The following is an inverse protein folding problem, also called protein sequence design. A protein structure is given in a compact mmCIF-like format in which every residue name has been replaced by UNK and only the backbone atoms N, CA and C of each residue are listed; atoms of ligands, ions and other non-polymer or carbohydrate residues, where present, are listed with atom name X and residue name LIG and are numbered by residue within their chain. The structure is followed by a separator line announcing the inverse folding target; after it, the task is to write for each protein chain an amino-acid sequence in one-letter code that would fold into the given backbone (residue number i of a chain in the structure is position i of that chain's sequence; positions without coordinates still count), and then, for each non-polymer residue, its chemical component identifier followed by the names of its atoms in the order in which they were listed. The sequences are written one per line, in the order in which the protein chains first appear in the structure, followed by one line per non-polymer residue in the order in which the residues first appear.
data_IF_595159554710
#
_entry.id   IF_595159554710
#
_cell.length_a   1.000
_cell.length_b   1.000
_cell.length_c   1.000
_cell.angle_alpha   90.00
_cell.angle_beta   90.00
_cell.angle_gamma   90.00
#
_symmetry.space_group_name_H-M   'P 1'
#
loop_
_entity.id
_entity.type
_entity.pdbx_description
1 polymer ?
#
# COMPACT_ATOMS: atom_id res chain seq x y z
N UNK A 1 -28.01 34.36 9.42
CA UNK A 1 -27.66 33.03 9.79
C UNK A 1 -27.76 31.92 8.08
N UNK A 2 -26.83 32.33 7.53
CA UNK A 2 -26.67 31.55 5.98
C UNK A 2 -25.84 30.36 6.32
N UNK A 3 -26.21 29.32 6.06
CA UNK A 3 -25.61 28.42 6.05
C UNK A 3 -24.76 27.89 5.29
N UNK A 4 -23.18 28.36 4.76
CA UNK A 4 -22.66 27.91 4.20
C UNK A 4 -22.45 26.82 3.62
N UNK A 5 -22.97 25.99 2.26
CA UNK A 5 -23.12 24.46 1.76
C UNK A 5 -21.56 24.09 1.79
N UNK A 6 -21.57 23.18 3.24
CA UNK A 6 -20.34 22.53 3.70
C UNK A 6 -20.22 21.77 1.98
N UNK A 7 -19.04 21.70 1.49
CA UNK A 7 -18.64 21.56 0.11
C UNK A 7 -18.10 19.97 0.50
N UNK A 8 -19.36 19.23 0.70
CA UNK A 8 -19.04 17.32 0.92
C UNK A 8 -18.65 16.44 -0.35
N UNK A 9 -17.77 16.18 -0.37
CA UNK A 9 -17.33 15.29 -1.53
C UNK A 9 -18.62 14.50 -1.78
N UNK A 10 -19.33 14.74 -2.89
CA UNK A 10 -20.64 13.84 -3.45
C UNK A 10 -20.39 13.13 -4.13
N UNK A 11 -19.08 12.04 -3.75
CA UNK A 11 -18.27 10.77 -3.95
C UNK A 11 -18.29 9.99 -2.64
N UNK A 12 -18.43 8.51 -3.11
CA UNK A 12 -18.84 7.92 -1.84
C UNK A 12 -17.32 7.24 -1.61
N UNK A 13 -16.66 7.27 -0.27
CA UNK A 13 -15.21 6.86 -0.77
C UNK A 13 -14.79 5.42 -1.49
N UNK A 14 -13.81 5.38 -1.95
CA UNK A 14 -13.07 4.25 -2.85
C UNK A 14 -11.78 3.65 -1.72
N UNK A 15 -12.04 2.36 -1.84
CA UNK A 15 -11.02 1.55 -1.49
C UNK A 15 -10.03 1.48 -2.91
N UNK A 16 -8.11 1.89 -1.85
CA UNK A 16 -7.34 2.22 -2.81
C UNK A 16 -7.17 1.00 -3.83
N UNK A 17 -7.23 -0.05 -3.39
CA UNK A 17 -7.21 -0.86 -4.74
C UNK A 17 -7.96 -0.74 -5.68
N UNK A 18 -9.00 -1.09 -5.24
CA UNK A 18 -9.81 -0.43 -6.10
C UNK A 18 -9.59 0.23 -7.72
N UNK A 19 -9.21 1.50 -7.68
CA UNK A 19 -8.72 2.66 -7.96
C UNK A 19 -7.17 2.09 -8.47
N UNK A 20 -6.52 1.82 -7.99
CA UNK A 20 -5.11 1.14 -8.53
C UNK A 20 -5.85 -0.10 -9.88
N UNK A 21 -6.08 -1.20 -9.69
CA UNK A 21 -6.91 -1.75 -10.43
C UNK A 21 -7.36 -0.89 -11.77
N UNK A 22 -8.42 -0.02 -11.37
CA UNK A 22 -8.80 0.78 -12.83
C UNK A 22 -8.07 1.60 -13.57
N UNK A 23 -6.94 1.96 -12.75
CA UNK A 23 -5.83 2.90 -13.78
C UNK A 23 -4.88 1.85 -14.40
N UNK A 24 -4.57 0.63 -13.89
CA UNK A 24 -3.86 -0.55 -14.33
C UNK A 24 -4.28 -1.32 -15.70
N UNK A 25 -5.45 -1.12 -15.52
CA UNK A 25 -6.16 -1.49 -17.08
C UNK A 25 -6.28 -0.70 -18.27
N UNK A 26 -6.13 1.03 -17.93
CA UNK A 26 -5.90 1.90 -19.00
C UNK A 26 -4.85 1.64 -19.89
N UNK A 27 -4.90 1.42 -20.94
CA UNK A 27 -3.42 2.07 -22.05
C UNK A 27 -2.68 3.22 -21.37
N UNK A 28 -1.54 3.33 -22.43
CA UNK A 28 -0.76 4.44 -21.80
C UNK A 28 -1.26 5.57 -22.52
N UNK A 29 -1.68 5.67 -23.45
CA UNK A 29 -2.83 6.79 -24.22
C UNK A 29 -4.10 8.06 -23.14
N UNK A 30 -4.57 6.66 -22.66
CA UNK A 30 -5.67 6.88 -21.17
C UNK A 30 -4.99 7.31 -20.46
N UNK A 31 -4.10 6.45 -19.69
CA UNK A 31 -3.53 7.33 -18.66
C UNK A 31 -2.93 8.72 -18.46
N UNK A 32 -2.31 8.86 -19.77
CA UNK A 32 -1.47 9.98 -20.36
C UNK A 32 -2.92 11.38 -19.87
N UNK A 33 -4.29 11.07 -19.61
CA UNK A 33 -5.29 12.18 -19.83
C UNK A 33 -6.33 11.48 -18.14
N UNK A 34 -5.94 10.92 -17.84
CA UNK A 34 -6.51 10.56 -16.33
C UNK A 34 -6.77 12.17 -15.19
N UNK A 35 -5.77 12.60 -15.03
CA UNK A 35 -5.55 13.57 -14.13
C UNK A 35 -6.40 15.23 -15.02
N UNK A 36 -6.64 15.29 -16.06
CA UNK A 36 -7.56 16.33 -16.88
C UNK A 36 -9.24 15.66 -15.92
N UNK A 37 -9.37 14.45 -16.87
CA UNK A 37 -10.60 13.67 -16.57
C UNK A 37 -10.92 14.04 -15.10
N UNK A 38 -10.27 13.19 -13.90
CA UNK A 38 -10.69 13.36 -12.76
C UNK A 38 -11.38 14.76 -12.20
N UNK A 39 -10.21 15.52 -12.78
CA UNK A 39 -10.83 17.40 -12.34
C UNK A 39 -12.25 17.62 -12.31
N UNK A 40 -12.79 17.16 -13.24
CA UNK A 40 -14.12 17.29 -13.76
C UNK A 40 -15.02 16.50 -12.99
N UNK A 41 -14.34 15.49 -12.28
CA UNK A 41 -15.75 14.43 -12.01
C UNK A 41 -16.52 15.20 -11.20
N UNK A 42 -15.70 15.34 -10.12
CA UNK A 42 -16.43 16.13 -8.65
C UNK A 42 -17.68 16.52 -8.46
N UNK A 43 -17.98 18.09 -9.29
CA UNK A 43 -18.50 18.90 -9.61
C UNK A 43 -20.09 18.33 -10.36
N UNK A 44 -19.99 17.14 -11.31
CA UNK A 44 -20.54 16.59 -12.08
C UNK A 44 -21.49 15.08 -11.44
N UNK A 45 -21.37 15.12 -10.14
CA UNK A 45 -21.71 13.70 -9.18
C UNK A 45 -23.23 14.06 -9.33
N UNK A 46 -23.86 13.19 -9.02
CA UNK A 46 -25.57 13.37 -8.74
C UNK A 46 -25.83 11.72 -8.41
N UNK A 47 -26.26 12.11 -6.46
CA UNK A 47 -26.42 11.25 -6.01
C UNK A 47 -28.17 11.00 -6.17
N UNK A 48 -28.20 9.13 -6.04
CA UNK A 48 -29.14 8.67 -6.18
C UNK A 48 -30.43 8.07 -5.16
N UNK A 49 -31.20 8.22 -4.82
CA UNK A 49 -32.38 7.66 -4.06
C UNK A 49 -32.20 6.51 -3.50
N UNK A 50 -31.14 5.58 -4.08
CA UNK A 50 -30.74 4.12 -3.60
C UNK A 50 -29.34 4.10 -3.37
N UNK A 51 -28.81 5.46 -3.17
CA UNK A 51 -27.30 5.29 -2.21
C UNK A 51 -26.48 5.26 -3.46
N UNK A 52 -26.85 5.02 -4.53
CA UNK A 52 -25.49 5.20 -5.83
C UNK A 52 -25.41 6.40 -6.15
N UNK A 53 -24.04 6.85 -6.84
CA UNK A 53 -23.75 8.01 -7.34
C UNK A 53 -23.24 7.70 -8.81
N UNK A 54 -24.24 8.69 -9.69
CA UNK A 54 -23.63 9.03 -11.26
C UNK A 54 -22.91 10.12 -11.28
N UNK A 55 -22.27 9.88 -13.26
CA UNK A 55 -21.43 11.28 -13.34
C UNK A 55 -21.46 10.89 -14.92
N UNK A 56 -22.23 12.03 -14.88
CA UNK A 56 -22.48 11.61 -17.13
C UNK A 56 -21.25 12.89 -17.32
N UNK A 57 -20.36 12.27 -18.55
CA UNK A 57 -19.60 12.30 -19.46
C UNK A 57 -19.85 12.81 -20.53
N UNK A 58 -21.33 11.66 -21.89
CA UNK A 58 -21.98 12.32 -22.41
C UNK A 58 -23.18 11.74 -22.38
N UNK A 59 -23.78 11.34 -23.55
CA UNK A 59 -24.97 10.92 -23.70
C UNK A 59 -24.88 8.81 -23.42
N UNK A 60 -23.65 8.66 -24.43
CA UNK A 60 -23.26 7.36 -24.05
C UNK A 60 -22.45 6.83 -22.93
N UNK A 61 -22.06 8.08 -22.04
CA UNK A 61 -20.57 7.66 -21.19
C UNK A 61 -21.31 8.22 -19.59
N UNK A 62 -21.94 7.16 -18.98
CA UNK A 62 -22.65 7.22 -17.78
C UNK A 62 -21.74 6.41 -16.79
N UNK A 63 -20.98 7.04 -15.81
CA UNK A 63 -20.46 6.25 -15.06
C UNK A 63 -21.03 6.16 -13.61
N UNK A 64 -21.74 5.13 -12.77
CA UNK A 64 -22.67 5.03 -11.92
C UNK A 64 -21.90 3.72 -10.60
N UNK A 65 -21.45 4.52 -9.76
CA UNK A 65 -20.97 3.89 -8.10
C UNK A 65 -21.65 3.40 -7.50
N UNK A 66 -21.65 2.15 -6.67
CA UNK A 66 -23.07 1.19 -6.04
C UNK A 66 -21.88 1.31 -4.64
N UNK A 67 -22.26 1.89 -3.56
CA UNK A 67 -21.43 1.92 -2.03
C UNK A 67 -21.97 0.14 -1.89
N UNK A 68 -20.97 -0.53 -1.35
CA UNK A 68 -21.49 -1.08 -0.17
C UNK A 68 -22.39 -1.19 1.04
N UNK A 69 -22.44 -2.03 2.01
CA UNK A 69 -23.08 -1.44 3.38
C UNK A 69 -22.50 -0.01 4.38
N UNK A 70 -21.30 -0.67 3.98
CA UNK A 70 -20.34 0.62 4.76
C UNK A 70 -20.05 1.69 4.32
N UNK A 71 -20.71 2.48 3.01
CA UNK A 71 -21.11 3.49 2.27
C UNK A 71 -19.40 3.45 1.43
N UNK A 72 -18.91 2.65 1.41
CA UNK A 72 -17.87 2.75 0.48
C UNK A 72 -17.54 1.83 -0.63
N UNK A 73 -17.33 2.24 -1.88
CA UNK A 73 -16.70 1.01 -3.17
C UNK A 73 -15.33 0.20 -2.63
N UNK A 74 -15.46 -0.83 -2.55
CA UNK A 74 -14.42 -1.95 -2.08
C UNK A 74 -14.15 -2.83 -3.07
N UNK A 75 -15.23 -2.66 -4.51
CA UNK A 75 -15.16 -3.95 -5.51
C UNK A 75 -15.31 -3.34 -6.62
N UNK A 76 -14.09 -3.81 -7.47
CA UNK A 76 -14.53 -3.24 -8.97
C UNK A 76 -15.89 -3.20 -9.73
N UNK A 77 -16.45 -4.41 -9.25
CA UNK A 77 -17.94 -4.20 -10.14
C UNK A 77 -18.96 -3.11 -9.47
N UNK A 78 -18.89 -2.78 -8.92
CA UNK A 78 -19.05 -1.25 -7.44
C UNK A 78 -19.31 -0.20 -8.47
N UNK A 79 -18.32 0.09 -9.54
CA UNK A 79 -18.35 1.08 -10.37
C UNK A 79 -18.18 0.58 -11.60
N UNK A 80 -19.79 1.08 -12.24
CA UNK A 80 -19.99 0.56 -13.52
C UNK A 80 -19.94 1.47 -14.32
N UNK A 81 -19.19 1.33 -16.11
CA UNK A 81 -19.57 2.79 -16.61
C UNK A 81 -20.39 2.04 -18.07
N UNK A 82 -21.55 3.19 -18.98
CA UNK A 82 -21.92 2.56 -19.69
C UNK A 82 -21.00 2.60 -21.21
N UNK A 83 -19.96 3.31 -21.41
CA UNK A 83 -19.64 3.86 -22.42
C UNK A 83 -19.39 2.21 -23.22
N UNK A 84 -18.76 1.93 -24.28
CA UNK A 84 -18.19 1.03 -24.98
C UNK A 84 -16.65 0.63 -24.68
N UNK A 85 -16.28 1.43 -23.69
CA UNK A 85 -14.78 1.24 -23.46
C UNK A 85 -14.88 0.08 -21.84
N UNK A 86 -15.82 0.09 -21.21
CA UNK A 86 -16.04 -0.44 -20.12
C UNK A 86 -15.63 -1.67 -19.84
N UNK A 87 -14.90 -2.69 -19.20
CA UNK A 87 -14.35 -1.87 -17.98
C UNK A 87 -13.51 -0.88 -17.77
N UNK A 88 -12.34 -1.13 -18.93
CA UNK A 88 -11.50 -0.45 -18.96
C UNK A 88 -11.22 0.73 -19.47
N UNK A 89 -12.30 1.56 -19.19
CA UNK A 89 -12.63 3.29 -19.63
C UNK A 89 -11.78 4.23 -18.65
N UNK A 90 -11.51 5.73 -19.32
CA UNK A 90 -10.97 6.68 -18.83
C UNK A 90 -11.77 7.01 -17.57
N UNK A 91 -13.53 7.08 -17.85
CA UNK A 91 -14.27 7.54 -16.87
C UNK A 91 -14.81 7.09 -16.32
N UNK A 92 -14.46 5.79 -15.62
CA UNK A 92 -14.55 4.49 -14.35
C UNK A 92 -13.13 5.06 -13.52
N UNK A 93 -11.76 5.23 -14.12
CA UNK A 93 -11.05 5.45 -14.04
C UNK A 93 -11.23 6.55 -12.91
N UNK A 94 -11.51 8.00 -14.03
CA UNK A 94 -11.68 9.53 -13.66
C UNK A 94 -12.47 9.69 -12.39
N UNK A 95 -13.22 9.05 -12.10
CA UNK A 95 -14.35 8.98 -10.92
C UNK A 95 -13.78 8.26 -10.04
N UNK A 96 -13.47 7.02 -9.93
CA UNK A 96 -12.64 6.32 -8.82
C UNK A 96 -11.19 7.18 -8.78
N UNK A 97 -10.91 7.99 -9.28
CA UNK A 97 -9.87 8.97 -8.66
C UNK A 97 -10.31 10.15 -8.35
N UNK A 98 -11.70 10.73 -8.31
CA UNK A 98 -11.91 11.71 -8.25
C UNK A 98 -12.67 11.48 -6.96
N UNK A 99 -12.42 10.43 -6.11
CA UNK A 99 -13.47 9.99 -4.94
C UNK A 99 -12.38 9.86 -3.86
N UNK A 100 -12.95 10.50 -2.80
CA UNK A 100 -12.05 10.13 -1.30
C UNK A 100 -11.54 9.11 -1.42
N UNK A 101 -10.41 8.82 -1.12
CA UNK A 101 -9.87 7.69 -0.37
C UNK A 101 -10.77 6.78 1.14
N UNK A 102 -11.07 5.66 1.22
CA UNK A 102 -11.32 4.90 2.36
C UNK A 102 -9.99 4.53 3.30
N UNK A 103 -10.12 5.33 4.58
CA UNK A 103 -9.53 5.15 5.50
C UNK A 103 -8.90 3.32 5.38
N UNK A 104 -7.50 2.77 5.59
CA UNK A 104 -7.80 0.99 5.39
C UNK A 104 -8.33 0.55 6.98
N UNK A 105 -8.01 1.45 7.80
CA UNK A 105 -9.35 0.85 9.47
C UNK A 105 -10.63 0.81 9.08
N UNK A 106 -11.44 1.29 7.74
CA UNK A 106 -12.81 1.59 8.05
C UNK A 106 -13.12 0.38 7.15
N UNK A 107 -12.34 0.28 6.24
CA UNK A 107 -12.21 -1.15 4.81
C UNK A 107 -12.25 -2.47 5.47
N UNK A 108 -11.38 -2.62 6.73
CA UNK A 108 -11.62 -3.68 7.92
C UNK A 108 -12.94 -4.23 8.46
N UNK A 109 -13.95 -4.81 7.73
CA UNK A 109 -14.78 -5.24 8.41
C UNK A 109 -14.41 -6.10 9.81
N UNK A 110 -15.27 -5.69 11.32
CA UNK A 110 -15.11 -5.92 12.27
C UNK A 110 -14.49 -7.68 12.10
N UNK A 111 -13.06 -7.95 12.57
CA UNK A 111 -12.77 -9.21 13.40
C UNK A 111 -13.37 -9.92 14.28
N UNK A 112 -14.38 -11.03 14.33
CA UNK A 112 -14.60 -11.44 15.22
C UNK A 112 -13.36 -11.21 16.52
N UNK A 113 -13.56 -10.97 17.86
CA UNK A 113 -13.07 -11.20 18.57
C UNK A 113 -12.12 -12.52 18.99
N UNK A 114 -10.93 -12.45 18.79
CA UNK A 114 -10.45 -14.08 18.51
C UNK A 114 -10.31 -14.58 20.04
N UNK A 115 -11.34 -15.53 20.47
CA UNK A 115 -11.35 -15.99 21.69
C UNK A 115 -10.10 -16.23 22.28
N UNK A 116 -9.97 -15.53 23.74
CA UNK A 116 -8.57 -15.57 24.49
C UNK A 116 -8.21 -17.36 24.41
N UNK A 117 -7.29 -17.37 23.89
CA UNK A 117 -6.73 -18.53 23.88
C UNK A 117 -6.46 -19.31 25.14
N UNK A 118 -6.76 -20.21 25.83
CA UNK A 118 -6.94 -20.95 27.55
C UNK A 118 -5.11 -21.05 27.80
N UNK A 119 -4.77 -20.54 28.56
CA UNK A 119 -3.65 -20.83 29.51
C UNK A 119 -3.33 -22.33 29.08
N UNK A 120 -1.81 -22.29 28.88
CA UNK A 120 -1.64 -24.04 28.66
C UNK A 120 0.02 -23.63 28.89
N UNK A 121 0.17 -23.92 30.42
CA UNK A 121 1.27 -23.27 31.38
C UNK A 121 2.46 -23.96 31.23
N UNK A 122 3.41 -23.69 31.08
CA UNK A 122 4.86 -24.18 31.68
C UNK A 122 6.12 -24.99 30.74
N UNK A 123 6.90 -24.94 30.26
CA UNK A 123 8.06 -26.03 30.15
C UNK A 123 8.50 -26.92 31.50
N UNK A 124 9.47 -27.79 31.43
CA UNK A 124 10.61 -28.16 31.59
C UNK A 124 11.58 -28.36 30.47
N UNK A 125 12.99 -28.61 31.03
CA UNK A 125 13.97 -28.34 29.84
C UNK A 125 14.84 -30.08 30.25
N UNK A 126 14.89 -30.36 29.54
CA UNK A 126 15.94 -31.46 29.12
C UNK A 126 16.43 -32.22 28.25
N UNK A 127 17.89 -32.48 27.79
CA UNK A 127 18.33 -33.43 26.78
C UNK A 127 19.39 -32.95 26.16
N UNK A 128 20.85 -33.11 26.70
CA UNK A 128 22.24 -33.14 25.90
C UNK A 128 22.32 -33.91 25.60
N UNK A 129 22.83 -34.21 23.69
CA UNK A 129 23.11 -35.43 23.38
C UNK A 129 24.26 -35.09 22.17
N UNK A 130 25.71 -35.62 22.20
CA UNK A 130 27.12 -35.43 21.37
C UNK A 130 26.65 -36.97 21.04
N UNK A 131 27.53 -36.86 19.80
CA UNK A 131 27.74 -38.10 18.56
C UNK A 131 28.56 -37.25 17.38
N UNK A 132 29.84 -37.86 18.04
CA UNK A 132 30.91 -37.84 17.19
C UNK A 132 30.75 -38.52 15.49
N UNK A 133 30.93 -38.71 14.60
CA UNK A 133 31.26 -39.99 13.76
C UNK A 133 32.32 -39.27 12.39
N UNK A 134 33.65 -39.84 12.03
CA UNK A 134 34.62 -39.18 10.98
C UNK A 134 34.63 -39.85 10.07
N UNK A 135 35.17 -39.41 8.99
CA UNK A 135 35.80 -40.05 7.34
C UNK A 135 36.65 -39.37 5.91
N UNK A 136 38.15 -39.43 6.61
CA UNK A 136 38.51 -38.87 5.60
C UNK A 136 38.39 -39.42 4.28
N UNK A 137 39.61 -38.79 3.47
CA UNK A 137 40.36 -38.87 2.04
C UNK A 137 40.83 -37.90 1.29
N UNK A 138 42.15 -37.78 1.25
CA UNK A 138 43.02 -37.39 0.45
C UNK A 138 43.21 -37.07 -1.20
N UNK A 139 43.30 -36.67 -2.07
CA UNK A 139 44.01 -35.59 -2.18
C UNK A 139 44.94 -35.56 -3.72
N UNK A 140 45.72 -34.90 -4.50
CA UNK A 140 46.19 -33.45 -3.86
C UNK A 140 46.77 -33.03 -5.62
N UNK A 141 47.61 -31.46 -5.43
CA UNK A 141 47.88 -30.91 -6.46
C UNK A 141 48.16 -29.39 -6.40
N UNK A 142 49.53 -29.40 -6.48
CA UNK A 142 50.22 -28.33 -6.07
C UNK A 142 50.23 -27.08 -7.20
N UNK A 143 50.45 -25.76 -6.66
CA UNK A 143 51.14 -24.86 -7.23
C UNK A 143 51.52 -23.34 -5.88
N UNK A 144 53.02 -23.54 -5.75
CA UNK A 144 53.52 -22.11 -5.37
C UNK A 144 53.83 -21.22 -6.06
N UNK A 145 54.41 -19.55 -5.51
CA UNK A 145 54.79 -19.37 -4.83
C UNK A 145 54.46 -17.62 -4.93
N UNK A 146 55.09 -16.70 -3.33
CA UNK A 146 55.52 -17.14 -2.17
C UNK A 146 56.03 -15.29 -1.89
N UNK A 147 55.79 -15.03 -0.50
CA UNK A 147 56.49 -13.91 0.48
C UNK A 147 55.04 -12.89 0.54
N UNK A 148 55.49 -12.05 1.93
CA UNK A 148 56.23 -12.15 3.13
C UNK A 148 56.52 -11.26 4.11
N UNK A 149 56.26 -11.56 5.40
CA UNK A 149 56.48 -10.00 5.54
C UNK A 149 55.75 -10.48 7.45
N UNK A 150 56.38 -11.16 8.58
CA UNK A 150 55.80 -11.30 9.79
C UNK A 150 55.42 -10.16 10.65
N UNK A 151 54.21 -10.32 11.16
CA UNK A 151 53.56 -9.40 12.23
C UNK A 151 52.41 -9.71 12.69
N UNK A 152 51.81 -10.63 13.82
CA UNK A 152 50.97 -10.55 14.25
C UNK A 152 50.36 -9.75 15.32
N UNK A 153 49.70 -9.19 15.34
CA UNK A 153 49.40 -9.63 17.09
C UNK A 153 47.80 -10.37 16.70
N UNK A 154 47.96 -11.52 17.86
CA UNK A 154 46.99 -12.38 17.72
C UNK A 154 45.30 -12.04 18.36
N UNK A 155 44.51 -12.57 17.57
CA UNK A 155 42.83 -12.42 18.28
C UNK A 155 41.99 -10.78 18.12
N UNK A 156 40.73 -11.39 17.92
CA UNK A 156 39.70 -10.50 17.61
C UNK A 156 39.27 -10.70 16.68
N UNK A 157 38.53 -11.99 16.25
CA UNK A 157 37.20 -11.95 15.35
C UNK A 157 35.76 -11.09 15.83
N UNK A 158 36.29 -10.34 16.94
CA UNK A 158 35.10 -8.92 16.61
C UNK A 158 34.64 -8.48 15.42
N UNK A 159 33.56 -9.06 14.75
CA UNK A 159 33.15 -7.66 13.53
C UNK A 159 32.11 -6.60 14.34
N UNK A 160 32.47 -5.79 13.87
CA UNK A 160 31.49 -4.47 14.91
C UNK A 160 30.17 -5.07 15.18
N UNK A 161 29.98 -4.81 16.59
CA UNK A 161 28.55 -5.57 17.36
C UNK A 161 27.70 -3.96 16.64
N UNK A 162 26.46 -4.61 16.01
CA UNK A 162 25.84 -3.99 15.37
C UNK A 162 25.00 -2.46 16.53
N UNK A 163 25.21 -1.26 15.93
CA UNK A 163 25.92 0.21 16.73
C UNK A 163 24.23 0.42 17.51
N UNK A 164 23.73 -0.10 18.50
CA UNK A 164 23.10 0.15 19.16
C UNK A 164 22.60 1.46 19.44
N UNK A 165 21.09 2.02 18.33
CA UNK A 165 20.73 3.38 18.51
C UNK A 165 20.26 3.83 19.89
N UNK A 166 21.26 4.71 20.36
CA UNK A 166 20.53 5.28 21.63
C UNK A 166 18.92 6.00 21.61
N UNK A 167 18.26 6.29 22.71
CA UNK A 167 17.18 6.45 22.77
C UNK A 167 16.97 7.89 21.92
N UNK A 168 17.91 8.54 22.09
CA UNK A 168 17.66 10.18 21.44
C UNK A 168 17.87 9.81 20.08
N UNK A 169 18.50 9.19 19.48
CA UNK A 169 18.93 8.58 17.51
C UNK A 169 17.44 8.08 17.26
N UNK A 170 16.46 7.41 18.20
CA UNK A 170 15.53 6.06 18.22
C UNK A 170 14.50 7.48 17.83
N UNK A 171 14.21 8.54 19.01
CA UNK A 171 13.23 9.52 19.13
C UNK A 171 13.25 9.88 17.87
N UNK A 172 14.79 10.85 17.35
CA UNK A 172 15.07 11.46 16.16
C UNK A 172 14.84 11.04 14.77
N UNK A 173 14.67 9.21 14.47
CA UNK A 173 14.49 8.42 13.99
C UNK A 173 12.67 8.35 13.49
N UNK A 174 11.96 8.10 14.51
CA UNK A 174 10.66 8.64 14.39
C UNK A 174 10.12 9.83 14.59
N UNK A 175 10.64 10.91 14.92
CA UNK A 175 10.43 12.06 14.02
C UNK A 175 10.78 12.52 12.86
N UNK A 176 11.67 12.15 12.01
CA UNK A 176 11.97 12.02 10.62
C UNK A 176 10.83 11.23 9.83
N UNK A 177 10.72 9.93 10.24
CA UNK A 177 9.64 9.15 10.04
C UNK A 177 8.43 9.80 9.61
N UNK A 178 8.05 10.45 10.84
CA UNK A 178 6.49 10.52 10.50
C UNK A 178 6.46 12.00 9.93
N UNK A 179 7.72 13.06 9.64
CA UNK A 179 7.63 14.32 8.86
C UNK A 179 7.99 13.72 7.75
N UNK A 180 8.64 12.47 7.10
CA UNK A 180 8.33 12.03 5.97
C UNK A 180 7.26 11.60 5.47
N UNK A 181 6.53 10.54 6.56
CA UNK A 181 5.19 10.09 6.35
C UNK A 181 4.24 11.43 6.17
N UNK A 182 4.17 12.43 6.79
CA UNK A 182 3.34 13.77 6.48
C UNK A 182 3.55 14.44 5.21
N UNK A 183 5.02 14.61 4.95
CA UNK A 183 5.68 15.09 3.17
C UNK A 183 5.32 14.39 2.65
N UNK A 184 5.25 13.08 2.21
CA UNK A 184 4.61 11.95 1.74
C UNK A 184 2.93 12.13 1.05
N UNK A 185 2.17 11.97 2.54
CA UNK A 185 0.76 12.00 2.14
C UNK A 185 0.25 13.30 1.63
N UNK A 186 0.71 14.81 1.94
CA UNK A 186 0.51 16.00 1.07
C UNK A 186 1.17 15.97 0.20
N UNK A 187 2.25 15.18 -0.37
CA UNK A 187 2.81 15.17 -1.50
C UNK A 187 1.79 13.90 -2.96
N UNK A 188 1.03 13.03 -2.10
CA UNK A 188 0.31 12.08 -2.60
C UNK A 188 -1.10 13.09 -3.51
N UNK A 189 -1.36 13.82 -2.39
CA UNK A 189 -2.82 14.40 -2.68
C UNK A 189 -2.53 15.73 -3.55
N UNK A 190 -1.02 15.91 -4.09
CA UNK A 190 -0.58 17.00 -5.09
C UNK A 190 -0.18 16.12 -6.23
N UNK A 191 -0.11 14.76 -6.33
CA UNK A 191 0.07 14.02 -7.29
C UNK A 191 -1.03 13.46 -7.74
N UNK A 192 -1.12 13.15 -9.56
CA UNK A 192 -1.89 12.92 -9.86
C UNK A 192 -2.46 11.58 -9.72
N UNK A 193 -3.74 11.46 -10.20
CA UNK A 193 -4.09 9.83 -9.85
C UNK A 193 -3.60 8.90 -10.55
N UNK A 194 -2.70 9.14 -11.07
CA UNK A 194 -1.77 7.95 -11.74
C UNK A 194 -0.24 8.00 -10.64
N UNK A 195 -0.03 9.00 -10.05
CA UNK A 195 1.12 8.93 -9.06
C UNK A 195 1.20 8.32 -7.80
N UNK A 196 -0.59 8.57 -7.38
CA UNK A 196 -1.56 7.96 -6.43
C UNK A 196 -1.34 6.60 -6.61
N UNK A 197 -1.92 5.82 -7.37
CA UNK A 197 -2.39 4.51 -8.38
C UNK A 197 -0.52 3.59 -8.30
N UNK A 198 0.02 4.12 -8.69
CA UNK A 198 1.59 3.75 -8.38
C UNK A 198 2.05 3.34 -7.33
N UNK A 199 2.22 4.30 -6.13
CA UNK A 199 2.12 3.96 -4.96
C UNK A 199 1.31 3.56 -4.19
N UNK A 200 0.31 3.21 -4.03
CA UNK A 200 -0.74 1.96 -3.54
C UNK A 200 -0.62 1.21 -3.99
N UNK A 201 0.30 0.61 -4.90
CA UNK A 201 0.77 -0.84 -5.02
C UNK A 201 2.56 -1.10 -4.86
N UNK A 202 2.93 -0.40 -3.79
CA UNK A 202 4.16 -0.39 -3.28
C UNK A 202 4.31 -0.98 -2.34
#
# INVERSE_FOLDING_TARGET
MSSEPSTEPNLPPVAPEVLAEAVEQLTARLRKKLDAATRDCAAGAHPGEDGAVTVRFSEDALVTLRPGPGGAVTAAEQATCTCLLAPRCLHRAAVLGAAPLADPADLVAPHPEADPAPDAGQRPDAGAGSGAGAGAGAGPGDGAEAGGGAGEPSGGADGPAPEVLTAAQRRAAAALWRAAAEALAAGVTAGGAVVQAELLRA
#
